data_IF_202712160359
#
_entry.id   IF_202712160359
#
_cell.length_a   1.000
_cell.length_b   1.000
_cell.length_c   1.000
_cell.angle_alpha   90.00
_cell.angle_beta   90.00
_cell.angle_gamma   90.00
#
_symmetry.space_group_name_H-M   'P 1'
#
loop_
_entity.id
_entity.type
_entity.pdbx_description
1 polymer ?
#
# COMPACT_ATOMS: atom_id res chain seq x y z
N UNK A 1 -21.98 58.99 -39.88
CA UNK A 1 -23.73 59.10 -40.00
C UNK A 1 -24.33 58.12 -40.58
N UNK A 2 -25.54 57.75 -39.65
CA UNK A 2 -26.50 57.25 -39.74
C UNK A 2 -26.45 55.39 -38.64
N UNK A 3 -27.38 55.66 -37.70
CA UNK A 3 -27.44 54.43 -36.74
C UNK A 3 -28.53 53.70 -37.82
N UNK A 4 -28.50 52.38 -37.37
CA UNK A 4 -29.00 51.37 -37.91
C UNK A 4 -29.68 50.74 -36.49
N UNK A 5 -30.90 50.49 -36.06
CA UNK A 5 -31.31 50.24 -35.04
C UNK A 5 -31.95 48.75 -35.31
N UNK A 6 -31.74 47.47 -35.42
CA UNK A 6 -31.89 46.50 -35.53
C UNK A 6 -33.58 45.90 -34.29
N UNK A 7 -34.38 46.01 -34.59
CA UNK A 7 -35.46 45.76 -33.81
C UNK A 7 -35.98 44.03 -34.07
N UNK A 8 -36.10 43.45 -32.65
CA UNK A 8 -36.15 42.14 -32.23
C UNK A 8 -37.49 42.36 -32.48
N UNK A 9 -38.21 41.12 -33.30
CA UNK A 9 -39.61 41.15 -32.72
C UNK A 9 -39.94 39.50 -32.46
N UNK A 10 -40.96 40.06 -30.82
CA UNK A 10 -41.13 38.82 -30.39
C UNK A 10 -42.47 37.73 -30.94
N UNK A 11 -41.79 36.37 -31.26
CA UNK A 11 -43.15 35.93 -30.95
C UNK A 11 -44.04 34.85 -29.76
N UNK A 12 -45.37 35.20 -29.99
CA UNK A 12 -46.54 34.97 -28.95
C UNK A 12 -45.99 33.32 -28.69
N UNK A 13 -45.76 32.73 -27.67
CA UNK A 13 -45.80 31.34 -27.49
C UNK A 13 -47.12 30.98 -27.15
N UNK A 14 -47.76 29.86 -27.50
CA UNK A 14 -49.30 28.73 -27.62
C UNK A 14 -49.27 28.66 -26.29
N UNK A 15 -50.10 29.04 -25.51
CA UNK A 15 -50.75 27.97 -24.55
C UNK A 15 -51.39 26.89 -25.04
N UNK A 16 -50.88 25.59 -24.90
CA UNK A 16 -51.77 24.18 -25.10
C UNK A 16 -52.48 23.91 -23.41
N UNK A 17 -53.69 23.89 -24.00
CA UNK A 17 -54.13 23.49 -22.64
C UNK A 17 -54.46 21.92 -22.30
N UNK A 18 -53.61 20.80 -21.99
CA UNK A 18 -54.15 19.91 -22.00
C UNK A 18 -55.19 19.37 -20.76
N UNK A 19 -56.31 19.27 -20.88
CA UNK A 19 -57.45 18.49 -20.26
C UNK A 19 -56.94 17.50 -19.77
N UNK A 20 -56.95 17.18 -18.90
CA UNK A 20 -57.15 15.62 -17.82
C UNK A 20 -58.05 15.45 -17.29
N UNK A 21 -58.46 14.18 -18.33
CA UNK A 21 -60.17 13.63 -17.71
C UNK A 21 -59.69 12.57 -17.04
N UNK A 22 -60.23 12.70 -15.14
CA UNK A 22 -59.58 11.85 -14.14
C UNK A 22 -60.42 10.48 -14.78
N UNK A 23 -60.65 9.32 -15.15
CA UNK A 23 -61.08 8.00 -14.97
C UNK A 23 -60.60 7.64 -14.15
N UNK A 24 -61.64 7.29 -12.43
CA UNK A 24 -61.85 6.94 -11.83
C UNK A 24 -61.93 5.13 -11.67
N UNK A 25 -60.58 3.82 -11.67
CA UNK A 25 -61.08 2.62 -11.66
C UNK A 25 -60.93 2.18 -10.22
N UNK A 26 -62.15 1.67 -10.02
CA UNK A 26 -61.93 1.07 -8.63
C UNK A 26 -61.32 -0.15 -8.60
N UNK A 27 -60.37 -0.10 -7.95
CA UNK A 27 -59.81 -1.67 -7.65
C UNK A 27 -59.90 -2.39 -6.46
N UNK A 28 -60.33 -3.61 -6.30
CA UNK A 28 -60.71 -4.63 -5.56
C UNK A 28 -59.55 -4.31 -4.51
N UNK A 29 -59.73 -4.19 -3.24
CA UNK A 29 -59.03 -4.29 -1.97
C UNK A 29 -58.72 -5.76 -2.07
N UNK A 30 -57.48 -6.18 -2.14
CA UNK A 30 -57.27 -7.33 -1.96
C UNK A 30 -56.42 -7.35 -0.89
N UNK A 31 -56.78 -8.59 0.54
CA UNK A 31 -56.21 -8.65 1.90
C UNK A 31 -54.65 -8.80 1.65
N UNK A 32 -53.92 -8.23 2.27
CA UNK A 32 -52.51 -8.75 1.68
C UNK A 32 -52.01 -9.24 3.42
N UNK A 33 -52.57 -10.50 2.93
CA UNK A 33 -52.09 -11.89 3.78
C UNK A 33 -49.75 -11.14 4.51
N UNK A 34 -49.91 -10.71 5.47
CA UNK A 34 -48.12 -10.49 5.47
C UNK A 34 -48.09 -12.45 5.71
N UNK A 35 -47.19 -13.21 5.40
CA UNK A 35 -46.12 -14.12 5.29
C UNK A 35 -44.97 -13.75 6.20
N UNK A 36 -45.53 -14.43 7.67
CA UNK A 36 -44.02 -13.87 8.26
C UNK A 36 -43.01 -15.21 7.72
N UNK A 37 -41.84 -14.65 7.52
CA UNK A 37 -40.82 -15.54 6.95
C UNK A 37 -40.06 -15.47 8.01
N UNK A 38 -40.61 -16.54 9.16
CA UNK A 38 -39.52 -17.47 9.55
C UNK A 38 -38.34 -17.50 10.04
N UNK A 39 -37.13 -16.43 10.12
CA UNK A 39 -35.79 -16.78 10.22
C UNK A 39 -35.54 -18.29 10.67
N UNK A 40 -35.41 -19.32 9.84
CA UNK A 40 -34.89 -20.33 10.42
C UNK A 40 -33.26 -20.16 10.40
N UNK A 41 -32.87 -20.59 11.99
CA UNK A 41 -31.52 -20.09 11.97
C UNK A 41 -29.95 -21.38 11.42
N UNK A 42 -29.65 -20.08 10.56
CA UNK A 42 -28.66 -21.28 9.50
C UNK A 42 -27.64 -21.56 10.44
N UNK A 43 -27.42 -23.18 10.36
CA UNK A 43 -26.70 -23.87 10.83
C UNK A 43 -25.64 -23.76 10.70
N UNK A 44 -24.04 -23.66 10.84
CA UNK A 44 -23.16 -22.98 10.12
C UNK A 44 -22.34 -24.60 9.21
N UNK A 45 -22.96 -24.25 8.15
CA UNK A 45 -22.40 -25.10 7.09
C UNK A 45 -20.71 -25.27 7.23
N UNK A 46 -20.09 -26.31 7.40
CA UNK A 46 -18.52 -26.85 7.57
C UNK A 46 -18.23 -26.76 6.12
N UNK A 47 -17.53 -25.41 5.95
CA UNK A 47 -16.45 -24.94 4.95
C UNK A 47 -15.60 -26.05 4.08
N UNK A 48 -15.66 -27.11 3.38
CA UNK A 48 -14.78 -28.19 3.29
C UNK A 48 -13.29 -27.33 3.23
N UNK A 49 -12.71 -27.87 4.43
CA UNK A 49 -10.99 -27.67 4.56
C UNK A 49 -10.02 -27.84 3.52
N UNK A 50 -10.00 -26.43 2.57
CA UNK A 50 -8.74 -26.37 1.99
C UNK A 50 -7.51 -27.01 2.57
N UNK A 51 -7.14 -28.10 2.11
CA UNK A 51 -5.92 -28.25 3.33
C UNK A 51 -4.58 -27.56 2.63
N UNK A 52 -4.28 -26.35 3.33
CA UNK A 52 -3.33 -25.29 2.77
C UNK A 52 -2.90 -24.27 3.77
N UNK A 53 -3.88 -23.90 4.68
CA UNK A 53 -3.36 -22.89 5.70
C UNK A 53 -3.31 -23.25 7.16
N UNK A 54 -3.55 -24.41 7.38
CA UNK A 54 -3.52 -24.50 9.06
C UNK A 54 -1.63 -25.16 9.63
N UNK A 55 -1.13 -24.37 9.89
CA UNK A 55 -0.14 -24.22 10.43
C UNK A 55 0.25 -22.63 11.75
N UNK A 56 -0.47 -23.48 12.78
CA UNK A 56 0.07 -22.25 13.96
C UNK A 56 -1.04 -21.60 14.72
N UNK A 57 -1.98 -22.01 15.41
CA UNK A 57 -2.45 -21.12 15.86
C UNK A 57 -2.72 -22.40 17.01
N UNK A 58 -1.51 -22.63 18.08
CA UNK A 58 -1.36 -22.49 19.48
C UNK A 58 -2.42 -22.00 20.37
N UNK A 59 -3.15 -22.53 21.27
CA UNK A 59 -4.08 -22.36 22.05
C UNK A 59 -3.46 -22.07 23.40
N UNK A 60 -2.45 -20.77 23.76
CA UNK A 60 -1.83 -20.78 24.38
C UNK A 60 -1.98 -19.47 25.12
N UNK A 61 -2.35 -19.39 26.70
CA UNK A 61 -1.93 -18.01 27.32
C UNK A 61 -2.52 -16.65 26.97
N UNK A 62 -3.85 -16.23 27.66
CA UNK A 62 -3.90 -14.73 27.49
C UNK A 62 -3.24 -14.01 27.83
N UNK A 63 -2.04 -13.98 28.45
CA UNK A 63 -1.19 -12.94 29.04
C UNK A 63 0.05 -12.61 28.51
N UNK A 64 0.13 -12.69 26.92
CA UNK A 64 1.36 -12.26 26.54
C UNK A 64 1.37 -10.81 25.66
N UNK A 65 2.05 -9.64 26.17
CA UNK A 65 2.32 -8.89 25.27
C UNK A 65 2.34 -8.78 24.03
N UNK A 66 2.26 -7.64 23.15
CA UNK A 66 2.43 -8.09 22.04
C UNK A 66 3.46 -8.22 21.21
N UNK A 67 3.34 -9.60 20.78
CA UNK A 67 5.10 -10.38 19.93
C UNK A 67 5.19 -9.67 18.55
N UNK A 68 5.68 -8.43 19.03
CA UNK A 68 6.31 -7.29 17.95
C UNK A 68 7.45 -7.27 17.86
N UNK A 69 8.44 -8.49 18.39
CA UNK A 69 9.80 -8.34 18.37
C UNK A 69 10.26 -9.30 17.80
N UNK A 70 9.45 -10.49 17.32
CA UNK A 70 10.03 -11.95 16.68
C UNK A 70 9.55 -12.30 15.27
N UNK A 71 8.85 -11.10 14.60
CA UNK A 71 8.27 -10.84 13.20
C UNK A 71 9.94 -10.74 12.45
N UNK A 72 10.80 -9.93 12.75
CA UNK A 72 12.17 -9.25 11.84
C UNK A 72 12.94 -10.46 12.50
N UNK A 73 13.20 -10.96 13.43
CA UNK A 73 13.64 -12.17 13.63
C UNK A 73 13.86 -13.39 12.48
N UNK A 74 12.98 -13.48 11.80
CA UNK A 74 12.50 -14.57 10.39
C UNK A 74 13.06 -14.14 9.04
N UNK A 75 13.25 -12.77 9.13
CA UNK A 75 13.28 -12.46 7.75
C UNK A 75 14.90 -12.58 6.97
N UNK A 76 15.08 -12.80 6.32
CA UNK A 76 16.94 -12.58 5.65
C UNK A 76 17.28 -11.58 5.84
N UNK A 77 18.47 -11.43 6.31
CA UNK A 77 19.27 -10.36 6.81
C UNK A 77 18.87 -9.33 6.01
N UNK A 78 19.00 -9.71 4.35
CA UNK A 78 18.44 -8.22 3.10
C UNK A 78 17.66 -7.52 3.17
N UNK A 79 16.73 -8.40 3.86
CA UNK A 79 15.18 -7.21 4.15
C UNK A 79 15.10 -7.26 5.30
N UNK A 80 16.21 -6.82 6.61
CA UNK A 80 15.75 -6.82 7.76
C UNK A 80 16.05 -5.23 7.54
N UNK A 81 15.67 -4.15 7.99
CA UNK A 81 15.58 -2.72 8.33
C UNK A 81 17.05 -2.16 8.46
N UNK A 82 17.36 -1.56 8.01
CA UNK A 82 19.17 -0.66 8.42
C UNK A 82 19.09 0.54 6.96
N UNK A 83 20.20 1.38 7.67
CA UNK A 83 20.46 2.41 7.39
C UNK A 83 21.54 2.38 6.29
N UNK A 84 21.02 2.80 5.24
CA UNK A 84 22.06 2.61 3.50
C UNK A 84 22.59 4.07 3.08
N UNK A 85 23.38 3.55 2.02
CA UNK A 85 23.65 4.89 1.51
C UNK A 85 22.63 4.87 0.49
N UNK A 86 22.17 6.45 -0.17
CA UNK A 86 21.50 6.74 -0.99
C UNK A 86 22.05 7.87 -1.91
N UNK A 87 22.38 7.49 -3.36
CA UNK A 87 22.51 7.79 -4.32
C UNK A 87 21.82 9.13 -4.99
N UNK A 88 20.59 9.30 -4.72
CA UNK A 88 19.29 9.52 -5.33
C UNK A 88 19.27 11.11 -4.64
N UNK A 89 18.97 12.12 -5.55
CA UNK A 89 18.41 13.75 -4.81
C UNK A 89 17.08 13.99 -4.38
N UNK A 90 16.75 13.02 -3.84
CA UNK A 90 15.21 13.21 -3.20
C UNK A 90 15.70 13.82 -1.69
N UNK A 91 14.02 14.52 -1.74
CA UNK A 91 14.07 15.67 -0.37
C UNK A 91 14.28 14.43 1.03
N UNK A 92 14.86 14.75 1.79
CA UNK A 92 14.05 14.43 3.40
C UNK A 92 13.12 14.14 3.47
N UNK A 93 12.67 12.75 3.99
CA UNK A 93 10.82 12.70 4.31
C UNK A 93 10.51 12.10 2.62
N UNK A 94 10.86 12.03 1.55
CA UNK A 94 10.57 11.02 0.52
C UNK A 94 10.53 9.77 0.81
N UNK A 95 9.76 9.11 0.73
CA UNK A 95 9.84 7.60 0.24
C UNK A 95 10.26 7.21 -1.20
N UNK A 96 10.99 5.98 -1.75
CA UNK A 96 11.39 5.49 -2.81
C UNK A 96 10.93 4.18 -2.77
N UNK A 97 10.51 3.38 -3.35
CA UNK A 97 10.07 2.44 -3.71
C UNK A 97 10.50 1.40 -4.85
N UNK A 98 11.50 0.57 -4.82
CA UNK A 98 11.94 -0.43 -5.52
C UNK A 98 11.74 -1.82 -5.61
N UNK A 99 10.16 -1.58 -6.64
CA UNK A 99 10.00 -2.67 -6.86
C UNK A 99 10.36 -4.13 -7.36
N UNK A 100 11.56 -3.82 -7.84
CA UNK A 100 12.38 -4.65 -8.55
C UNK A 100 12.50 -5.41 -7.44
N UNK A 101 13.79 -4.73 -6.52
CA UNK A 101 14.45 -5.16 -5.47
C UNK A 101 13.98 -5.56 -4.43
N UNK A 102 12.43 -5.24 -4.05
CA UNK A 102 11.86 -5.20 -3.24
C UNK A 102 11.96 -4.33 -1.92
N UNK A 103 12.37 -3.43 -2.46
CA UNK A 103 12.52 -2.46 -1.06
C UNK A 103 11.49 -0.84 -1.22
N UNK A 104 11.82 -0.65 -0.17
CA UNK A 104 11.10 0.80 0.19
C UNK A 104 12.52 1.58 0.58
N UNK A 105 12.86 2.69 0.85
CA UNK A 105 13.82 3.69 1.07
C UNK A 105 12.68 5.14 1.84
N UNK A 106 13.05 5.38 2.81
CA UNK A 106 12.85 6.47 3.73
C UNK A 106 14.25 7.63 3.84
N UNK A 107 14.13 8.39 2.70
CA UNK A 107 15.00 9.28 2.47
C UNK A 107 14.96 9.82 3.89
N UNK A 108 16.63 10.37 4.35
CA UNK A 108 17.31 10.59 5.72
C UNK A 108 17.52 12.05 5.68
N UNK A 109 18.02 12.33 4.14
CA UNK A 109 19.10 13.19 3.60
C UNK A 109 20.33 12.91 3.43
N UNK A 110 21.19 13.87 3.32
CA UNK A 110 22.86 13.92 3.21
C UNK A 110 23.47 12.27 2.55
N UNK A 111 22.75 12.20 1.95
CA UNK A 111 23.17 10.75 1.13
C UNK A 111 22.84 9.44 1.91
N UNK A 112 21.89 9.18 2.71
CA UNK A 112 21.27 8.43 3.64
C UNK A 112 20.04 7.98 3.26
N UNK A 113 19.40 6.64 3.52
CA UNK A 113 17.99 6.17 3.94
C UNK A 113 17.89 5.33 4.73
N UNK A 114 16.66 5.20 5.50
CA UNK A 114 16.14 3.72 6.04
C UNK A 114 16.24 3.01 4.84
N UNK A 115 16.47 1.88 4.81
CA UNK A 115 15.61 1.05 3.79
C UNK A 115 15.23 -0.47 4.34
N UNK A 116 14.21 -0.80 4.31
CA UNK A 116 12.85 -1.48 4.37
C UNK A 116 12.78 -2.87 3.47
N UNK A 117 13.13 -4.00 3.98
CA UNK A 117 11.87 -5.19 3.26
C UNK A 117 10.60 -5.21 2.86
N UNK A 118 10.07 -5.53 1.76
CA UNK A 118 8.17 -4.87 1.08
C UNK A 118 8.02 -6.27 0.65
N UNK A 119 6.91 -6.65 0.60
CA UNK A 119 6.43 -7.29 -0.48
C UNK A 119 5.22 -6.60 -1.45
N UNK A 120 5.40 -7.00 -2.74
CA UNK A 120 4.98 -5.84 -3.95
C UNK A 120 3.73 -6.74 -4.43
N UNK A 121 3.67 -5.99 -5.41
CA UNK A 121 2.67 -6.06 -6.71
C UNK A 121 3.11 -7.60 -7.66
N UNK A 122 2.27 -8.69 -7.95
CA UNK A 122 2.74 -9.50 -8.42
C UNK A 122 3.05 -9.06 -10.21
N UNK A 123 3.43 -9.77 -10.75
CA UNK A 123 3.10 -9.82 -12.75
C UNK A 123 2.04 -9.27 -12.51
N UNK A 124 1.90 -8.31 -13.66
CA UNK A 124 0.64 -7.28 -14.00
C UNK A 124 0.20 -6.56 -13.04
N UNK A 125 0.57 -6.29 -11.76
CA UNK A 125 -0.07 -5.75 -10.54
C UNK A 125 1.14 -4.24 -10.19
N UNK A 126 2.47 -4.15 -11.42
CA UNK A 126 3.03 -3.39 -10.95
C UNK A 126 2.90 -2.26 -11.00
N UNK A 127 3.23 -1.15 -10.77
CA UNK A 127 2.96 0.36 -11.31
C UNK A 127 4.25 1.22 -10.85
N UNK A 128 4.42 2.14 -11.57
CA UNK A 128 5.46 3.09 -11.22
C UNK A 128 4.69 4.95 -11.36
N UNK A 129 5.48 5.75 -11.04
CA UNK A 129 5.46 7.22 -10.68
C UNK A 129 4.94 7.39 -9.63
N UNK A 130 4.54 8.76 -9.55
CA UNK A 130 4.78 9.69 -7.92
C UNK A 130 3.40 9.82 -7.62
N UNK A 131 3.40 9.84 -6.14
CA UNK A 131 1.70 9.65 -5.12
C UNK A 131 2.52 10.42 -4.20
N UNK A 132 1.51 11.12 -3.73
CA UNK A 132 1.95 11.64 -2.07
C UNK A 132 0.91 10.72 -0.86
N UNK A 133 1.55 10.33 0.46
CA UNK A 133 0.41 10.14 0.95
C UNK A 133 -0.74 10.58 1.69
N UNK A 134 -1.63 10.47 1.25
CA UNK A 134 -3.28 11.02 1.63
C UNK A 134 -3.95 11.14 2.61
N UNK A 135 -4.01 10.04 3.20
CA UNK A 135 -4.29 9.72 4.90
C UNK A 135 -3.57 8.82 4.95
N UNK A 136 -3.70 8.15 6.47
CA UNK A 136 -2.90 7.55 7.47
C UNK A 136 -3.71 6.76 8.11
N UNK A 137 -4.21 5.79 8.91
CA UNK A 137 -4.77 4.96 9.70
C UNK A 137 -3.81 3.85 10.56
N UNK A 138 -4.49 3.36 11.68
CA UNK A 138 -3.76 2.64 12.84
C UNK A 138 -4.82 1.38 12.75
N UNK A 139 -4.12 0.62 12.53
CA UNK A 139 -5.36 -0.99 12.28
C UNK A 139 -6.51 -0.86 11.75
N UNK A 140 -6.44 -0.61 10.46
CA UNK A 140 -7.35 0.00 9.47
C UNK A 140 -8.25 -1.31 9.80
N UNK A 141 -9.63 -1.07 9.05
CA UNK A 141 -10.43 -2.32 8.52
C UNK A 141 -10.07 -2.53 7.08
N UNK A 142 -10.82 -3.55 6.26
CA UNK A 142 -10.03 -3.83 5.05
C UNK A 142 -11.53 -4.22 4.83
N UNK A 143 -11.75 -3.35 3.57
CA UNK A 143 -12.74 -3.63 2.69
C UNK A 143 -11.78 -4.08 0.98
N UNK A 144 -11.95 -5.78 0.83
CA UNK A 144 -11.50 -6.11 -0.36
C UNK A 144 -11.79 -5.46 -1.27
N UNK A 145 -10.90 -4.74 -2.67
CA UNK A 145 -11.80 -3.83 -3.54
C UNK A 145 -12.35 -4.75 -4.54
N UNK A 146 -13.93 -4.55 -5.40
CA UNK A 146 -14.28 -5.25 -5.99
C UNK A 146 -13.82 -6.25 -7.11
N UNK A 147 -12.74 -5.63 -7.78
CA UNK A 147 -11.88 -6.36 -8.45
C UNK A 147 -10.94 -7.82 -7.79
N UNK A 148 -10.99 -7.53 -6.79
CA UNK A 148 -10.25 -8.51 -5.71
C UNK A 148 -11.43 -9.60 -5.77
N UNK A 149 -12.92 -9.31 -5.05
CA UNK A 149 -13.95 -9.85 -5.22
C UNK A 149 -14.29 -10.53 -6.45
N UNK A 150 -14.31 -9.86 -7.62
CA UNK A 150 -14.80 -10.79 -8.91
C UNK A 150 -13.68 -11.94 -9.30
N UNK A 151 -12.24 -11.41 -8.70
CA UNK A 151 -11.82 -13.17 -8.76
C UNK A 151 -11.80 -13.94 -7.87
N UNK A 152 -11.93 -13.65 -6.27
CA UNK A 152 -12.09 -14.06 -5.47
C UNK A 152 -13.24 -14.25 -4.79
N UNK A 153 -14.69 -14.85 -5.15
CA UNK A 153 -15.94 -14.27 -4.70
C UNK A 153 -16.06 -14.65 -3.44
N UNK A 154 -15.35 -15.79 -3.02
CA UNK A 154 -14.93 -16.53 -1.27
C UNK A 154 -14.83 -15.61 -0.27
N UNK A 155 -14.07 -14.11 -0.87
CA UNK A 155 -13.02 -13.43 0.22
C UNK A 155 -14.45 -12.95 1.03
N UNK A 156 -14.49 -12.84 2.01
CA UNK A 156 -15.49 -11.32 3.22
C UNK A 156 -15.42 -10.55 2.39
N UNK A 157 -16.31 -9.89 2.93
CA UNK A 157 -16.48 -7.95 2.38
C UNK A 157 -16.38 -6.99 3.03
N UNK A 158 -15.95 -7.33 4.50
CA UNK A 158 -14.95 -7.02 5.33
C UNK A 158 -14.04 -7.56 6.72
N UNK A 159 -13.15 -7.17 6.99
CA UNK A 159 -12.21 -7.52 7.94
C UNK A 159 -12.20 -6.41 8.82
N UNK A 160 -12.69 -6.50 10.43
CA UNK A 160 -12.38 -5.31 11.30
C UNK A 160 -10.72 -5.47 11.45
N UNK A 161 -10.59 -3.96 11.91
CA UNK A 161 -8.65 -3.94 11.97
C UNK A 161 -8.69 -4.91 13.07
N UNK A 162 -7.67 -4.77 13.28
CA UNK A 162 -6.43 -5.93 14.79
C UNK A 162 -6.14 -6.78 13.99
N UNK A 163 -4.98 -7.98 14.56
CA UNK A 163 -3.78 -8.53 14.53
C UNK A 163 -4.42 -9.35 12.83
N UNK A 164 -5.46 -10.35 13.51
CA UNK A 164 -5.93 -10.99 11.73
C UNK A 164 -5.92 -10.39 10.56
N UNK A 165 -5.98 -9.08 10.52
CA UNK A 165 -6.69 -8.14 9.20
C UNK A 165 -5.07 -8.06 8.45
N UNK A 166 -5.79 -8.20 7.40
CA UNK A 166 -4.34 -8.20 6.09
C UNK A 166 -3.40 -7.04 5.94
N UNK A 167 -4.46 -5.80 6.03
CA UNK A 167 -3.58 -4.71 6.49
C UNK A 167 -2.21 -4.33 7.23
N UNK A 168 -2.77 -5.52 8.68
CA UNK A 168 -1.75 -5.46 9.91
C UNK A 168 -2.18 -4.14 10.18
N UNK A 169 -1.31 -3.51 11.20
CA UNK A 169 -1.17 -2.48 12.02
C UNK A 169 -1.19 -0.94 12.05
N UNK A 170 -0.67 -0.66 10.78
CA UNK A 170 -0.81 0.58 10.22
C UNK A 170 -1.00 0.61 8.68
N UNK A 171 -1.78 1.69 7.88
CA UNK A 171 -1.49 1.88 6.92
C UNK A 171 -1.75 3.23 6.24
N UNK A 172 -0.78 3.34 5.23
CA UNK A 172 -0.66 4.87 4.40
C UNK A 172 -1.10 4.71 2.86
N UNK A 173 -2.41 5.67 2.75
CA UNK A 173 -2.97 5.25 1.30
C UNK A 173 -2.24 6.44 0.89
N UNK A 174 -2.05 6.14 -0.96
CA UNK A 174 -1.09 6.96 -1.81
C UNK A 174 -2.50 7.67 -3.01
N UNK A 175 -2.41 9.01 -2.61
CA UNK A 175 -3.03 9.75 -3.81
C UNK A 175 -4.88 9.30 -3.58
N UNK A 176 -5.76 8.96 -4.83
CA UNK A 176 -6.85 8.91 -4.63
C UNK A 176 -6.98 7.26 -5.25
N UNK A 177 -5.78 6.55 -5.49
CA UNK A 177 -5.72 5.65 -6.09
C UNK A 177 -5.76 4.56 -4.69
N UNK A 178 -6.47 3.15 -5.60
CA UNK A 178 -6.01 1.96 -4.42
C UNK A 178 -5.24 1.31 -3.39
N UNK A 179 -4.28 1.95 -3.94
CA UNK A 179 -2.82 1.52 -3.02
C UNK A 179 -2.30 1.95 -1.83
N UNK A 180 -1.96 1.34 -0.88
CA UNK A 180 -1.44 1.75 0.05
C UNK A 180 -0.10 0.74 0.47
N UNK A 181 0.60 1.40 1.14
CA UNK A 181 1.92 1.16 2.27
C UNK A 181 0.87 0.29 3.66
N UNK A 182 1.49 -0.79 3.84
CA UNK A 182 0.34 -1.62 4.91
C UNK A 182 1.13 -2.53 5.40
N UNK A 183 1.14 -2.81 6.76
CA UNK A 183 1.63 -4.33 7.61
C UNK A 183 1.19 -5.39 7.13
N UNK A 184 1.10 -6.33 7.98
CA UNK A 184 0.77 -7.67 7.27
C UNK A 184 0.44 -8.49 8.43
N UNK A 185 -0.52 -9.47 8.11
CA UNK A 185 -0.90 -10.34 8.96
C UNK A 185 0.34 -11.79 8.53
N UNK A 186 1.04 -11.85 7.46
CA UNK A 186 1.66 -12.73 6.91
C UNK A 186 3.02 -11.99 6.53
N UNK A 187 4.08 -12.16 7.20
CA UNK A 187 5.44 -11.59 7.26
C UNK A 187 5.72 -12.45 6.09
N UNK A 188 5.61 -13.72 5.81
CA UNK A 188 6.82 -14.20 5.13
C UNK A 188 6.02 -14.05 3.46
N UNK A 189 5.57 -13.30 3.31
CA UNK A 189 5.17 -12.33 1.56
C UNK A 189 6.54 -11.10 1.54
N UNK A 190 7.45 -10.59 2.91
CA UNK A 190 8.14 -9.78 2.75
C UNK A 190 8.88 -10.44 1.45
N UNK A 191 9.42 -9.45 0.32
CA UNK A 191 10.36 -9.78 -0.19
C UNK A 191 9.70 -10.87 -1.53
N UNK A 192 8.45 -10.61 -1.77
CA UNK A 192 8.12 -11.75 -2.33
C UNK A 192 7.13 -10.23 -3.51
N UNK A 193 6.49 -11.14 -4.43
CA UNK A 193 6.00 -10.65 -5.83
C UNK A 193 4.21 -11.30 -5.10
N UNK A 194 3.59 -10.87 -4.60
CA UNK A 194 2.32 -11.35 -4.02
C UNK A 194 1.03 -10.25 -4.15
N UNK A 195 0.99 -9.59 -3.97
CA UNK A 195 0.04 -8.49 -3.53
C UNK A 195 -0.54 -8.19 -4.92
N UNK A 196 -1.43 -7.16 -5.44
CA UNK A 196 -2.61 -7.16 -6.09
C UNK A 196 -2.04 -5.09 -6.67
N UNK A 197 -0.93 -5.09 -6.25
CA UNK A 197 -0.23 -3.57 -6.32
C UNK A 197 -0.02 -2.60 -4.92
N UNK A 198 -0.30 -2.90 -3.86
CA UNK A 198 -0.48 -2.50 -2.90
C UNK A 198 1.35 -2.97 -2.43
N UNK A 199 2.17 -2.23 -1.13
CA UNK A 199 3.31 -2.64 -0.48
C UNK A 199 3.08 -3.18 1.02
N UNK A 200 3.63 -4.23 0.76
CA UNK A 200 3.57 -4.70 2.14
C UNK A 200 4.91 -4.48 3.09
N UNK A 201 4.59 -4.73 4.57
CA UNK A 201 5.56 -4.75 5.49
C UNK A 201 5.52 -5.40 6.71
N UNK A 202 6.35 -5.78 7.11
CA UNK A 202 5.88 -6.53 8.93
C UNK A 202 5.43 -4.84 9.69
N UNK A 203 5.04 -5.63 10.91
CA UNK A 203 3.87 -4.87 11.41
C UNK A 203 4.94 -3.98 11.89
N UNK A 204 6.45 -4.38 12.55
CA UNK A 204 7.11 -3.09 13.26
C UNK A 204 7.72 -2.56 12.69
N UNK A 205 8.33 -2.54 11.37
CA UNK A 205 8.75 -2.20 10.13
C UNK A 205 7.56 -0.84 9.96
N UNK A 206 6.56 -1.21 9.48
CA UNK A 206 4.95 -0.18 9.02
C UNK A 206 5.01 1.09 10.31
N UNK A 207 4.78 0.10 11.52
CA UNK A 207 5.01 1.25 12.64
C UNK A 207 5.86 1.90 12.76
N UNK A 208 7.18 1.64 12.82
CA UNK A 208 8.22 3.17 12.26
C UNK A 208 8.21 3.49 11.53
N UNK A 209 8.17 3.04 10.05
CA UNK A 209 7.88 4.36 9.23
C UNK A 209 6.54 5.27 9.13
N UNK A 210 5.42 4.62 9.71
CA UNK A 210 4.65 5.43 10.08
C UNK A 210 4.80 6.52 10.80
N UNK A 211 5.84 6.17 11.95
CA UNK A 211 5.83 7.37 12.82
C UNK A 211 6.71 8.38 12.22
N UNK A 212 7.73 8.69 11.15
CA UNK A 212 8.25 9.48 10.09
C UNK A 212 7.18 9.82 9.39
N UNK A 213 6.55 9.58 8.96
CA UNK A 213 5.96 10.06 7.18
C UNK A 213 4.73 10.79 7.74
N UNK A 214 4.65 11.68 7.17
CA UNK A 214 3.39 12.62 7.32
C UNK A 214 2.34 12.84 6.49
N UNK A 215 1.38 12.92 6.17
CA UNK A 215 0.24 13.36 5.59
C UNK A 215 0.91 14.01 4.21
N UNK A 216 1.08 14.36 2.97
CA UNK A 216 1.53 14.99 2.10
C UNK A 216 3.07 14.38 1.71
N UNK A 217 3.69 13.70 2.43
CA UNK A 217 4.88 12.71 2.04
C UNK A 217 4.99 12.31 0.83
N UNK A 218 5.62 12.73 -0.44
CA UNK A 218 6.12 12.08 -1.64
C UNK A 218 6.35 10.68 -1.61
N UNK A 219 5.48 9.96 -2.16
CA UNK A 219 6.29 8.39 -2.78
C UNK A 219 6.80 8.41 -4.16
N UNK A 220 7.84 7.97 -4.20
CA UNK A 220 8.24 7.72 -5.73
C UNK A 220 8.26 6.00 -5.76
N UNK A 221 7.43 5.70 -7.01
CA UNK A 221 7.83 4.29 -7.41
C UNK A 221 7.88 4.17 -8.44
N UNK A 222 9.66 3.53 -8.45
CA UNK A 222 10.36 3.22 -9.52
C UNK A 222 9.88 2.20 -10.72
N UNK A 223 10.08 2.69 -11.89
CA UNK A 223 9.80 1.33 -13.14
C UNK A 223 10.72 0.44 -13.03
N UNK A 224 9.64 -0.68 -13.51
CA UNK A 224 10.57 -1.81 -13.66
C UNK A 224 12.23 -1.90 -13.67
N UNK A 225 12.71 -0.72 -14.44
CA UNK A 225 14.19 -1.39 -14.86
C UNK A 225 15.34 0.09 -14.33
N UNK A 226 14.66 0.66 -13.39
CA UNK A 226 15.71 1.77 -12.47
C UNK A 226 16.64 1.21 -12.04
N UNK A 227 17.91 1.68 -11.94
CA UNK A 227 19.28 1.29 -11.92
C UNK A 227 19.11 1.21 -9.80
N UNK A 228 19.74 0.09 -9.53
CA UNK A 228 19.85 -0.08 -7.84
C UNK A 228 20.16 1.08 -7.09
N UNK A 229 19.35 1.58 -6.37
CA UNK A 229 19.01 2.95 -5.62
C UNK A 229 20.35 3.21 -4.51
N UNK A 230 20.52 1.98 -3.64
CA UNK A 230 21.84 1.92 -2.49
C UNK A 230 22.68 1.29 -2.83
N UNK A 231 24.43 2.36 -2.59
CA UNK A 231 25.39 1.14 -2.56
C UNK A 231 25.17 0.65 -1.13
N UNK A 232 25.17 -0.91 -1.14
CA UNK A 232 25.41 -1.50 0.22
C UNK A 232 26.35 -0.69 0.68
N UNK A 233 26.39 -0.96 2.21
CA UNK A 233 27.63 -0.83 3.58
C UNK A 233 28.99 -1.44 2.80
N UNK A 234 28.74 -2.50 1.78
CA UNK A 234 30.34 -2.84 1.58
C UNK A 234 31.67 -1.82 1.38
N UNK A 235 31.13 -0.98 0.86
CA UNK A 235 32.35 -0.06 0.89
C UNK A 235 33.05 0.82 2.15
N UNK A 236 32.80 0.23 2.83
CA UNK A 236 32.80 0.92 4.39
C UNK A 236 34.85 -0.16 5.21
N UNK A 237 34.68 -1.21 3.86
CA UNK A 237 35.91 -2.21 3.93
C UNK A 237 36.70 -2.16 3.35
N UNK A 238 36.73 -1.51 2.55
CA UNK A 238 38.44 -1.48 1.57
C UNK A 238 39.25 -0.82 2.36
N UNK A 239 40.04 -1.23 3.79
CA UNK A 239 41.01 -0.81 3.85
C UNK A 239 42.11 -0.68 2.78
N UNK A 240 42.64 0.54 2.95
CA UNK A 240 43.62 0.66 1.60
C UNK A 240 44.70 -0.73 1.60
N UNK A 241 44.60 -1.59 0.27
CA UNK A 241 46.03 -2.44 0.08
C UNK A 241 47.51 -1.72 0.80
N UNK A 242 47.73 -2.35 1.80
CA UNK A 242 49.31 -2.17 2.36
C UNK A 242 50.12 -2.71 1.41
N UNK A 243 50.69 -2.28 0.56
CA UNK A 243 51.68 -2.78 -0.04
C UNK A 243 53.19 -2.81 0.52
N UNK A 244 53.27 -4.06 0.89
CA UNK A 244 54.83 -4.48 1.30
C UNK A 244 56.08 -3.55 0.44
N UNK A 245 56.33 -2.46 0.88
CA UNK A 245 57.83 -2.50 -0.37
C UNK A 245 58.80 -3.44 0.04
N UNK A 246 59.39 -3.56 -0.75
CA UNK A 246 60.82 -4.70 -0.99
C UNK A 246 61.63 -4.97 0.78
N UNK A 247 61.78 -3.69 1.33
CA UNK A 247 62.57 -3.00 2.32
C UNK A 247 62.14 -3.31 3.56
N UNK A 248 61.01 -3.25 3.86
CA UNK A 248 60.19 -4.12 4.61
C UNK A 248 58.85 -3.13 5.32
N UNK A 249 59.38 -1.52 4.94
CA UNK A 249 58.55 -0.10 5.03
C UNK A 249 57.13 -0.15 4.55
N UNK A 250 55.77 0.10 5.23
CA UNK A 250 54.54 -0.07 5.10
C UNK A 250 54.33 1.19 4.51
N UNK A 251 54.00 1.81 3.32
CA UNK A 251 53.56 2.64 2.17
C UNK A 251 52.13 2.94 2.07
N UNK A 252 51.64 3.67 3.18
CA UNK A 252 50.00 3.84 2.37
C UNK A 252 49.66 4.85 1.67
N UNK A 253 49.35 4.41 0.18
CA UNK A 253 48.82 5.07 -1.33
C UNK A 253 47.73 5.52 -0.47
N UNK A 254 47.63 6.54 -0.47
CA UNK A 254 46.50 8.34 -0.55
C UNK A 254 46.83 8.60 -1.78
N UNK A 255 45.55 7.67 -3.16
CA UNK A 255 45.09 8.57 -3.74
C UNK A 255 44.80 10.02 -3.96
N UNK A 256 45.32 11.04 -4.57
CA UNK A 256 45.35 12.51 -4.24
C UNK A 256 44.40 12.47 -5.41
N UNK A 257 43.16 12.57 -5.44
CA UNK A 257 42.20 12.98 -6.58
C UNK A 257 42.47 14.31 -7.07
N UNK A 258 43.07 14.47 -8.34
CA UNK A 258 43.36 16.06 -8.71
C UNK A 258 42.34 16.74 -8.43
N UNK A 259 42.07 17.93 -8.31
CA UNK A 259 40.87 18.48 -8.57
C UNK A 259 41.39 19.52 -10.06
N UNK A 260 40.68 19.19 -11.02
CA UNK A 260 40.08 19.87 -12.44
C UNK A 260 38.64 20.48 -12.52
#
# INVERSE_FOLDING_TARGET
MTRFSRVRRFSPRAVITCAFATALLALPLGEASAQTFGYAPMQPQAYPQDQGYSQGYSRGDVNGTPQAADEDAQLPDRLRKQIVGFDRSEPAGTIVIDTNNTYLYYVLGQGRAIRYGVGVGREGFTWSGVQSVSRKAEWPDWHPPAQMIARQPYLPRFVAGGPGNPLGARAMYLGSSEYRIHGTNDPSTIGKFVSSGCIRMTNEDVIDLFGRVNVGAKVVVLPKNAPLMARGSDHMRQRPAVTTLPSGRQALNISASSVN
#
